data_IF_486633952728
#
_entry.id   IF_486633952728
#
_cell.length_a   1.000
_cell.length_b   1.000
_cell.length_c   1.000
_cell.angle_alpha   90.00
_cell.angle_beta   90.00
_cell.angle_gamma   90.00
#
_symmetry.space_group_name_H-M   'P 1'
#
loop_
_entity.id
_entity.type
_entity.pdbx_description
1 polymer ?
#
# COMPACT_ATOMS: atom_id res chain seq x y z
N UNK A 1 25.11 -6.35 6.34
CA UNK A 1 23.89 -6.24 5.74
C UNK A 1 23.58 -4.86 5.12
N UNK A 2 23.67 -4.63 3.89
CA UNK A 2 23.53 -3.05 3.15
C UNK A 2 22.34 -2.32 4.13
N UNK A 3 22.74 -1.01 4.04
CA UNK A 3 22.47 0.28 4.70
C UNK A 3 21.12 0.51 4.29
N UNK A 4 20.34 -0.38 3.11
CA UNK A 4 19.40 -0.21 2.84
C UNK A 4 18.25 -1.10 2.41
N UNK A 5 18.88 -2.81 3.85
CA UNK A 5 17.77 -3.71 3.31
C UNK A 5 16.58 -3.74 3.28
N UNK A 6 15.75 -2.96 4.17
CA UNK A 6 14.20 -3.27 3.81
C UNK A 6 13.42 -2.77 2.70
N UNK A 7 14.50 -1.64 2.30
CA UNK A 7 14.12 -0.50 1.20
C UNK A 7 14.06 -1.66 -0.21
N UNK A 8 15.01 -2.63 -0.06
CA UNK A 8 15.78 -3.10 -1.30
C UNK A 8 14.34 -4.16 -1.49
N UNK A 9 14.30 -4.94 -0.11
CA UNK A 9 13.18 -5.67 -0.24
C UNK A 9 11.79 -5.67 -0.55
N UNK A 10 11.23 -4.47 0.24
CA UNK A 10 9.84 -3.62 0.10
C UNK A 10 9.85 -3.45 -1.26
N UNK A 11 10.61 -2.72 -1.77
CA UNK A 11 11.02 -2.47 -3.56
C UNK A 11 11.01 -3.66 -4.61
N UNK A 12 11.24 -4.26 -4.51
CA UNK A 12 11.65 -6.06 -5.23
C UNK A 12 9.78 -6.90 -5.12
N UNK A 13 9.23 -6.56 -3.77
CA UNK A 13 7.88 -7.35 -3.83
C UNK A 13 6.93 -6.95 -4.02
N UNK A 14 7.11 -4.83 -3.82
CA UNK A 14 6.06 -4.27 -4.39
C UNK A 14 5.67 -4.83 -5.92
N UNK A 15 6.02 -4.64 -7.13
CA UNK A 15 5.49 -5.25 -8.54
C UNK A 15 4.69 -6.81 -8.30
N UNK A 16 5.37 -7.80 -7.37
CA UNK A 16 4.60 -8.47 -7.33
C UNK A 16 3.79 -8.58 -6.45
N UNK A 17 3.22 -7.51 -5.86
CA UNK A 17 2.06 -7.41 -4.98
C UNK A 17 0.71 -6.52 -6.12
N UNK A 18 1.49 -5.80 -6.63
CA UNK A 18 0.67 -4.99 -8.05
C UNK A 18 0.19 -6.26 -8.97
N UNK A 19 0.93 -6.88 -9.19
CA UNK A 19 0.53 -7.90 -10.16
C UNK A 19 -0.92 -9.21 -9.91
N UNK A 20 -0.42 -9.39 -8.56
CA UNK A 20 -1.60 -10.25 -8.10
C UNK A 20 -2.87 -9.04 -7.12
N UNK A 21 -2.86 -7.87 -6.90
CA UNK A 21 -4.06 -6.99 -7.27
C UNK A 21 -4.86 -6.84 -8.34
N UNK A 22 -4.04 -6.94 -9.69
CA UNK A 22 -4.18 -6.54 -10.75
C UNK A 22 -5.34 -7.48 -10.81
N UNK A 23 -4.40 -8.31 -10.83
CA UNK A 23 -5.37 -10.23 -11.68
C UNK A 23 -6.32 -10.31 -10.48
N UNK A 24 -6.64 -10.03 -9.40
CA UNK A 24 -7.97 -9.82 -8.56
C UNK A 24 -8.89 -8.68 -8.75
N UNK A 25 -8.83 -7.82 -9.44
CA UNK A 25 -9.63 -6.53 -9.63
C UNK A 25 -9.94 -6.76 -11.35
N UNK A 26 -9.63 -8.11 -11.82
CA UNK A 26 -10.45 -8.38 -13.06
C UNK A 26 -10.63 -7.53 -14.40
N UNK A 27 -9.79 -6.56 -14.38
CA UNK A 27 -10.28 -5.36 -15.29
C UNK A 27 -11.68 -4.59 -14.89
N UNK A 28 -11.81 -4.85 -13.68
CA UNK A 28 -13.01 -3.67 -13.15
C UNK A 28 -14.27 -4.37 -12.77
N UNK A 29 -14.56 -5.90 -13.13
CA UNK A 29 -15.34 -6.62 -12.92
C UNK A 29 -15.00 -7.49 -11.65
N UNK A 30 -13.66 -7.72 -11.07
CA UNK A 30 -13.34 -8.70 -9.73
C UNK A 30 -13.66 -7.94 -8.36
N UNK A 31 -12.81 -8.08 -7.70
CA UNK A 31 -12.82 -7.44 -6.10
C UNK A 31 -11.72 -6.38 -6.03
N UNK A 32 -11.44 -5.52 -5.28
CA UNK A 32 -10.66 -4.43 -5.34
C UNK A 32 -10.15 -4.45 -3.58
N UNK A 33 -10.86 -5.54 -2.67
CA UNK A 33 -10.57 -5.98 -1.45
C UNK A 33 -8.95 -5.73 -0.94
N UNK A 34 -8.24 -6.81 -2.40
CA UNK A 34 -6.63 -6.76 -2.24
C UNK A 34 -5.70 -5.74 -2.26
N UNK A 35 -6.76 -4.76 -3.27
CA UNK A 35 -6.48 -3.58 -3.47
C UNK A 35 -5.93 -3.19 -1.96
N UNK A 36 -7.32 -2.11 -1.64
CA UNK A 36 -7.48 -1.76 -0.15
C UNK A 36 -6.43 -2.53 1.06
N UNK A 37 -6.06 -3.49 1.47
CA UNK A 37 -5.72 -4.30 2.45
C UNK A 37 -4.31 -4.19 1.53
N UNK A 38 -3.53 -4.49 0.70
CA UNK A 38 -2.12 -4.18 0.25
C UNK A 38 -1.60 -2.70 -0.01
N UNK A 39 -2.46 -2.00 -0.52
CA UNK A 39 -2.25 -0.91 -1.08
C UNK A 39 -3.22 0.37 -0.57
N UNK A 40 -3.68 0.75 0.88
CA UNK A 40 -4.18 1.56 0.99
C UNK A 40 -3.91 3.20 0.65
N UNK A 41 -2.65 3.68 0.52
CA UNK A 41 -2.47 4.78 0.18
C UNK A 41 -2.84 4.89 -0.86
N UNK A 42 -2.45 3.74 -2.01
CA UNK A 42 -3.21 3.98 -3.35
C UNK A 42 -4.92 4.25 -3.63
N UNK A 43 -5.82 3.38 -2.68
CA UNK A 43 -6.92 3.24 -2.53
C UNK A 43 -7.62 4.64 -1.87
N UNK A 44 -6.65 5.38 -1.20
CA UNK A 44 -7.33 6.86 -0.54
C UNK A 44 -7.61 7.24 -1.68
N UNK A 45 -7.60 8.03 -2.68
CA UNK A 45 -7.97 8.87 -4.09
C UNK A 45 -9.62 8.27 -4.23
N UNK A 46 -9.97 7.28 -4.03
CA UNK A 46 -11.48 6.29 -4.40
C UNK A 46 -12.17 7.28 -3.06
N UNK A 47 -11.76 7.51 -2.10
CA UNK A 47 -12.97 7.97 -0.88
C UNK A 47 -13.21 9.63 -1.34
N UNK A 48 -12.33 10.51 -2.42
CA UNK A 48 -12.31 11.93 -2.64
C UNK A 48 -12.96 12.11 -4.46
N UNK A 49 -12.10 11.41 -5.18
CA UNK A 49 -12.51 11.00 -7.02
C UNK A 49 -13.15 10.13 -7.25
N UNK A 50 -13.55 8.92 -6.41
CA UNK A 50 -14.87 7.81 -6.75
C UNK A 50 -13.93 7.20 -7.97
N UNK A 51 -12.52 7.14 -7.93
CA UNK A 51 -11.76 6.66 -9.12
C UNK A 51 -10.25 6.67 -8.70
N UNK A 52 -9.50 5.66 -9.32
CA UNK A 52 -8.23 5.38 -8.89
C UNK A 52 -7.56 6.01 -10.24
N UNK A 53 -6.84 7.14 -9.60
CA UNK A 53 -5.98 8.34 -10.38
C UNK A 53 -4.44 7.88 -10.32
N UNK A 54 -4.07 8.32 -11.48
CA UNK A 54 -2.19 7.85 -11.40
C UNK A 54 -1.90 8.13 -10.22
N UNK A 55 -2.53 9.32 -9.82
CA UNK A 55 -1.57 9.97 -8.23
C UNK A 55 -1.30 8.80 -7.43
N UNK A 56 -2.72 8.59 -7.40
CA UNK A 56 -2.85 7.79 -6.37
C UNK A 56 -2.26 6.39 -6.13
N UNK A 57 -2.42 5.87 -7.52
CA UNK A 57 -1.69 4.97 -8.34
C UNK A 57 -0.46 5.05 -7.66
N UNK A 58 0.29 5.80 -8.03
CA UNK A 58 1.68 6.28 -7.50
C UNK A 58 2.14 6.27 -6.07
N UNK A 59 1.62 6.66 -5.12
CA UNK A 59 1.44 7.01 -4.30
C UNK A 59 1.17 5.03 -3.06
N UNK A 60 0.44 4.32 -4.05
CA UNK A 60 0.32 3.22 -3.29
C UNK A 60 1.70 2.47 -4.15
N UNK A 61 2.27 2.36 -4.92
CA UNK A 61 3.80 2.20 -5.63
C UNK A 61 4.69 2.12 -4.73
N UNK A 62 4.88 3.37 -4.25
CA UNK A 62 5.90 4.04 -3.41
C UNK A 62 5.57 3.66 -2.05
N UNK A 63 4.36 3.71 -1.69
CA UNK A 63 4.28 3.45 -0.06
C UNK A 63 5.55 2.18 0.92
N UNK A 64 5.69 1.22 -0.02
CA UNK A 64 6.51 0.03 0.59
C UNK A 64 8.01 0.69 -0.11
N UNK A 65 8.08 0.66 -1.00
CA UNK A 65 9.79 1.88 -0.40
C UNK A 65 9.78 2.62 0.59
N UNK A 66 8.81 3.23 0.88
CA UNK A 66 8.99 4.41 2.01
C UNK A 66 9.27 3.38 3.15
N UNK A 67 8.25 2.81 3.35
CA UNK A 67 8.17 1.85 4.69
C UNK A 67 9.54 1.44 5.04
N UNK A 68 9.89 0.60 4.25
CA UNK A 68 11.24 -0.21 3.92
C UNK A 68 12.52 1.10 4.60
N UNK A 69 12.45 2.43 3.72
CA UNK A 69 13.71 3.16 3.64
C UNK A 69 13.43 3.80 5.38
N UNK A 70 12.14 3.97 5.64
CA UNK A 70 11.95 4.14 7.04
C UNK A 70 12.10 3.27 8.13
N UNK A 71 12.07 2.43 8.44
CA UNK A 71 12.57 1.03 8.86
C UNK A 71 14.12 0.91 8.95
N UNK A 72 15.07 1.32 7.62
CA UNK A 72 16.52 1.06 7.38
C UNK A 72 17.26 2.57 8.52
N UNK A 73 16.61 3.77 8.56
CA UNK A 73 17.25 4.32 8.69
C UNK A 73 16.49 4.92 9.98
N UNK A 74 15.82 4.93 10.62
CA UNK A 74 15.55 4.84 12.11
C UNK A 74 15.35 4.18 12.90
N UNK A 75 15.72 2.79 12.60
CA UNK A 75 16.63 1.17 13.23
C UNK A 75 15.57 1.29 14.61
N UNK A 76 14.18 1.68 14.74
CA UNK A 76 13.66 1.51 15.82
C UNK A 76 12.74 1.04 15.99
N UNK A 77 12.90 -0.09 16.82
CA UNK A 77 11.77 -1.71 16.97
C UNK A 77 10.23 -1.21 17.49
N UNK A 78 10.15 0.04 17.46
CA UNK A 78 8.68 0.95 17.57
C UNK A 78 8.13 1.20 16.72
N UNK A 79 8.79 1.75 15.44
CA UNK A 79 8.51 2.10 14.49
C UNK A 79 7.58 0.98 13.48
N UNK A 80 8.51 -0.29 13.21
CA UNK A 80 7.61 -1.10 12.55
C UNK A 80 6.10 -1.25 12.78
N UNK A 81 5.94 -1.20 14.39
CA UNK A 81 4.32 -1.24 14.29
C UNK A 81 3.63 -0.19 14.57
N UNK A 82 4.50 0.82 14.50
CA UNK A 82 3.63 2.40 14.20
C UNK A 82 3.17 2.27 12.81
N UNK A 83 4.67 1.89 11.84
CA UNK A 83 3.75 1.75 10.51
C UNK A 83 2.77 0.52 10.54
N UNK A 84 2.64 -0.29 11.08
CA UNK A 84 1.67 -1.45 10.85
C UNK A 84 0.45 -1.01 11.65
N UNK A 85 0.25 -0.25 12.33
CA UNK A 85 -0.74 0.15 12.87
C UNK A 85 -1.44 1.45 12.03
N UNK A 86 -0.86 2.40 11.58
CA UNK A 86 -0.86 3.25 10.52
C UNK A 86 -1.23 2.45 9.12
N UNK A 87 -0.45 1.50 8.72
CA UNK A 87 -1.45 0.89 7.31
C UNK A 87 -2.86 0.58 7.71
N UNK A 88 -2.88 -0.38 8.98
CA UNK A 88 -4.14 -1.10 9.24
C UNK A 88 -5.26 0.31 9.41
N UNK A 89 -5.13 1.00 10.30
CA UNK A 89 -5.63 2.14 10.33
C UNK A 89 -6.55 2.90 9.30
N UNK A 90 -5.25 2.68 8.19
CA UNK A 90 -5.56 2.95 6.69
C UNK A 90 -6.53 2.23 6.33
N UNK A 91 -6.43 1.04 6.13
CA UNK A 91 -6.86 -0.09 5.52
C UNK A 91 -8.62 -0.01 5.90
N UNK A 92 -8.41 -0.26 7.46
CA UNK A 92 -10.39 -0.20 8.14
C UNK A 92 -11.05 1.03 7.48
N UNK A 93 -10.23 2.43 7.44
CA UNK A 93 -10.68 3.27 7.22
C UNK A 93 -11.42 3.73 5.75
N UNK A 94 -10.24 3.39 4.75
CA UNK A 94 -10.91 2.56 3.45
C UNK A 94 -11.69 1.88 3.19
N UNK A 95 -12.05 0.73 4.00
CA UNK A 95 -13.10 -0.76 3.52
C UNK A 95 -13.97 -0.13 3.84
N UNK A 96 -14.68 1.21 4.89
CA UNK A 96 -15.59 1.73 5.58
C UNK A 96 -16.30 2.75 4.66
N UNK A 97 -15.42 3.66 4.10
CA UNK A 97 -15.69 4.76 3.27
C UNK A 97 -15.71 4.65 1.69
N UNK A 98 -14.31 3.56 1.42
CA UNK A 98 -14.61 3.22 -0.35
C UNK A 98 -15.84 3.14 -0.74
N UNK A 99 -16.14 3.40 -2.17
CA UNK A 99 -17.83 2.90 -2.62
C UNK A 99 -16.73 1.43 -3.57
N UNK A 100 -15.48 1.35 -3.55
CA UNK A 100 -15.26 0.07 -4.13
C UNK A 100 -15.11 -1.03 -2.99
N UNK A 101 -15.66 -2.47 -3.68
CA UNK A 101 -15.45 -3.32 -2.94
C UNK A 101 -14.47 -4.45 -3.86
#
# INVERSE_FOLDING_TARGET
MGKFRWTIIFSLFTPLLVLLVVFFMGGGHGTYLPSIILFPFGMIGTTFQQSITALFTILGIVQFPVYGYLLDILKHNKLKHLILIFHILLVVIILNISSYK
#
